data_IF_726777920764
#
_entry.id   IF_726777920764
#
_cell.length_a   1.000
_cell.length_b   1.000
_cell.length_c   1.000
_cell.angle_alpha   90.00
_cell.angle_beta   90.00
_cell.angle_gamma   90.00
#
_symmetry.space_group_name_H-M   'P 1'
#
loop_
_entity.id
_entity.type
_entity.pdbx_description
1 polymer ?
#
# COMPACT_ATOMS: atom_id res chain seq x y z
N UNK A 1 -14.36 10.01 5.67
CA UNK A 1 -13.43 9.90 5.13
C UNK A 1 -12.34 8.60 5.43
N UNK A 2 -11.22 8.16 4.50
CA UNK A 2 -10.65 6.96 5.21
C UNK A 2 -10.31 6.42 3.89
N UNK A 3 -10.72 4.87 3.74
CA UNK A 3 -10.57 4.19 2.18
C UNK A 3 -11.96 3.34 2.32
N UNK A 4 -12.50 3.39 1.10
CA UNK A 4 -13.74 2.77 0.77
C UNK A 4 -13.68 2.45 -0.63
N UNK A 5 -14.62 1.54 -1.28
CA UNK A 5 -14.75 1.34 -1.97
C UNK A 5 -15.32 2.52 -3.41
N UNK A 6 -14.53 3.34 -4.11
CA UNK A 6 -15.21 4.25 -4.83
C UNK A 6 -16.48 3.96 -5.51
N UNK A 7 -16.78 2.75 -6.00
CA UNK A 7 -18.08 2.21 -6.22
C UNK A 7 -19.16 2.59 -5.56
N UNK A 8 -18.78 2.30 -4.30
CA UNK A 8 -19.83 2.44 -3.10
C UNK A 8 -20.18 3.67 -2.65
N UNK A 9 -19.34 4.79 -2.74
CA UNK A 9 -19.61 5.99 -3.07
C UNK A 9 -20.53 6.88 -3.53
N UNK A 10 -20.34 6.10 -5.37
CA UNK A 10 -20.55 6.76 -6.38
C UNK A 10 -22.41 6.46 -5.96
N UNK A 11 -22.59 4.85 -5.61
CA UNK A 11 -23.95 4.37 -5.21
C UNK A 11 -24.59 5.18 -4.36
N UNK A 12 -23.88 5.10 -3.25
CA UNK A 12 -24.40 6.69 -1.70
C UNK A 12 -24.48 7.74 -2.17
N UNK A 13 -24.02 8.11 -3.07
CA UNK A 13 -24.05 9.89 -3.19
C UNK A 13 -25.74 9.94 -4.33
N UNK A 14 -25.88 8.69 -5.27
CA UNK A 14 -27.01 8.72 -5.68
C UNK A 14 -28.34 8.38 -5.44
N UNK A 15 -28.22 7.75 -4.14
CA UNK A 15 -29.32 7.43 -2.80
C UNK A 15 -29.73 8.62 -2.13
N UNK A 16 -28.39 9.64 -1.62
CA UNK A 16 -28.31 10.79 -0.81
C UNK A 16 -28.95 12.00 -2.03
N UNK A 17 -28.62 12.10 -3.32
CA UNK A 17 -29.20 12.81 -4.11
C UNK A 17 -30.93 13.04 -4.10
N UNK A 18 -31.33 11.86 -3.92
CA UNK A 18 -33.22 11.61 -3.92
C UNK A 18 -33.48 12.50 -2.48
N UNK A 19 -32.58 12.77 -1.24
CA UNK A 19 -33.07 13.23 -0.44
C UNK A 19 -32.52 14.84 -0.63
N UNK A 20 -31.87 15.32 -1.63
CA UNK A 20 -31.44 16.81 -1.61
C UNK A 20 -29.81 17.26 -0.51
N UNK A 21 -29.49 15.91 -0.51
CA UNK A 21 -27.84 15.40 0.59
C UNK A 21 -26.78 15.44 -0.43
N UNK A 22 -25.74 16.47 -0.24
CA UNK A 22 -24.80 16.33 -0.97
C UNK A 22 -23.66 15.16 -0.46
N UNK A 23 -23.30 14.88 -1.27
CA UNK A 23 -21.89 13.21 -0.82
C UNK A 23 -21.14 14.37 -1.53
N UNK A 24 -19.78 13.89 -0.26
CA UNK A 24 -18.53 14.25 -0.71
C UNK A 24 -17.73 13.03 0.30
N UNK A 25 -16.72 12.33 -1.03
CA UNK A 25 -15.60 11.17 -0.38
C UNK A 25 -14.71 11.84 -0.36
N UNK A 26 -14.01 11.13 0.64
CA UNK A 26 -12.55 11.75 1.18
C UNK A 26 -11.29 10.87 1.25
N UNK A 27 -10.77 10.39 0.36
CA UNK A 27 -9.68 9.50 0.49
C UNK A 27 -8.44 9.78 1.27
N UNK A 28 -8.16 9.62 2.56
CA UNK A 28 -7.03 9.91 3.56
C UNK A 28 -6.16 9.01 3.96
N UNK A 29 -4.74 9.85 3.55
CA UNK A 29 -3.54 9.12 4.28
C UNK A 29 -2.83 9.94 5.48
N UNK A 30 -1.88 9.22 6.29
CA UNK A 30 -1.53 9.45 7.10
C UNK A 30 -1.77 8.79 7.98
N UNK A 31 -2.17 7.61 8.41
CA UNK A 31 -2.52 6.65 9.41
C UNK A 31 -2.65 7.21 11.15
N UNK A 32 -1.67 6.66 11.85
CA UNK A 32 -1.58 6.85 13.24
C UNK A 32 -0.85 8.45 13.04
N UNK A 33 -0.17 8.80 12.90
CA UNK A 33 0.82 9.64 12.86
C UNK A 33 -0.20 11.13 12.13
N UNK A 34 -1.18 11.04 11.41
CA UNK A 34 -2.29 12.17 11.25
C UNK A 34 -2.25 13.18 11.84
N UNK A 35 -2.94 12.53 13.08
CA UNK A 35 -3.25 13.78 14.18
C UNK A 35 -2.05 14.75 14.91
N UNK A 36 -0.96 14.31 14.38
CA UNK A 36 0.33 15.02 14.47
C UNK A 36 0.50 15.89 13.52
N UNK A 37 0.62 14.80 12.52
CA UNK A 37 0.98 15.76 11.35
C UNK A 37 0.77 16.60 10.13
N UNK A 38 -0.91 16.42 10.74
CA UNK A 38 -1.88 16.48 9.65
C UNK A 38 -2.34 15.57 8.55
N UNK A 39 -3.03 15.12 7.69
CA UNK A 39 -3.61 14.00 7.15
C UNK A 39 -3.59 14.73 5.57
N UNK A 40 -2.83 13.70 4.52
CA UNK A 40 -3.03 13.48 3.45
C UNK A 40 -4.85 13.64 2.38
N UNK A 41 -5.13 14.10 2.28
CA UNK A 41 -6.79 14.08 1.69
C UNK A 41 -7.02 14.55 0.32
N UNK A 42 -7.81 13.38 -0.01
CA UNK A 42 -8.03 13.68 -1.82
C UNK A 42 -9.36 13.63 -1.94
N UNK A 43 -9.97 15.03 -2.50
CA UNK A 43 -11.27 14.81 -2.23
C UNK A 43 -12.26 14.76 -3.40
N UNK A 44 -13.07 13.72 -3.41
CA UNK A 44 -13.79 13.74 -4.84
C UNK A 44 -15.60 14.13 -3.76
N UNK A 45 -16.63 15.17 -5.19
CA UNK A 45 -17.64 15.57 -4.87
C UNK A 45 -18.03 16.90 -5.74
N UNK A 46 -19.05 17.32 -5.91
CA UNK A 46 -19.23 18.41 -6.17
C UNK A 46 -18.55 19.63 -5.68
N UNK A 47 -18.13 20.65 -6.71
CA UNK A 47 -17.30 21.65 -6.22
C UNK A 47 -17.62 22.82 -5.17
N UNK A 48 -18.79 23.30 -5.51
CA UNK A 48 -19.43 23.94 -4.32
C UNK A 48 -19.66 22.96 -3.02
N UNK A 49 -20.23 21.81 -3.08
CA UNK A 49 -20.25 21.46 -1.68
C UNK A 49 -18.79 21.08 -1.15
N UNK A 50 -17.75 20.38 -2.14
CA UNK A 50 -16.45 20.49 -1.63
C UNK A 50 -15.82 21.74 -0.72
N UNK A 51 -16.22 23.39 -1.84
CA UNK A 51 -15.37 24.65 -1.46
C UNK A 51 -15.79 24.43 -0.06
N UNK A 52 -17.66 24.40 0.42
CA UNK A 52 -17.82 24.49 1.74
C UNK A 52 -17.59 23.74 2.83
N UNK A 53 -16.61 22.78 2.99
CA UNK A 53 -16.12 21.82 3.35
C UNK A 53 -14.14 22.26 3.70
N UNK A 54 -14.00 23.56 2.63
CA UNK A 54 -12.55 23.85 2.77
C UNK A 54 -12.06 24.18 4.42
N UNK A 55 -12.72 24.54 5.15
CA UNK A 55 -12.38 24.49 6.59
C UNK A 55 -11.89 23.86 6.86
N UNK A 56 -13.22 22.87 6.91
CA UNK A 56 -12.25 21.45 7.77
C UNK A 56 -11.47 20.79 7.19
N UNK A 57 -10.99 20.64 5.77
CA UNK A 57 -9.84 19.85 5.36
C UNK A 57 -8.77 21.02 5.41
N UNK A 58 -8.54 21.76 5.28
CA UNK A 58 -7.63 22.93 5.50
C UNK A 58 -7.03 22.58 7.48
N UNK A 59 -7.82 22.41 8.24
CA UNK A 59 -7.93 22.20 9.48
C UNK A 59 -7.26 20.85 9.70
N UNK A 60 -7.70 19.96 9.05
CA UNK A 60 -6.97 18.64 8.86
C UNK A 60 -5.85 18.09 8.35
N UNK A 61 -5.88 19.35 7.19
CA UNK A 61 -4.10 19.06 6.53
C UNK A 61 -2.72 19.93 7.08
N UNK A 62 -1.58 19.18 7.11
CA UNK A 62 -0.59 19.62 7.60
C UNK A 62 -0.40 21.23 7.40
N UNK A 63 -0.73 21.86 6.13
CA UNK A 63 -0.88 23.38 6.56
C UNK A 63 -2.84 23.24 5.38
N UNK A 64 -3.14 24.78 6.00
CA UNK A 64 -4.37 25.38 5.05
C UNK A 64 -4.20 25.10 3.59
N UNK A 65 -2.51 24.83 3.02
CA UNK A 65 -2.50 25.26 1.49
C UNK A 65 -1.92 23.83 0.97
N UNK A 66 -1.55 22.98 1.69
CA UNK A 66 -0.95 21.88 1.45
C UNK A 66 -1.43 20.59 2.24
N UNK A 67 -1.28 19.61 1.25
CA UNK A 67 -1.92 18.09 1.71
C UNK A 67 -3.29 17.60 1.35
N UNK A 68 -4.26 18.47 0.89
CA UNK A 68 -5.17 18.26 0.30
C UNK A 68 -5.70 19.08 -1.01
N UNK A 69 -6.76 18.54 -1.66
CA UNK A 69 -7.37 18.98 -3.12
C UNK A 69 -8.73 17.79 -3.28
N UNK A 70 -9.36 18.98 -4.25
CA UNK A 70 -10.46 18.74 -4.43
C UNK A 70 -9.70 17.80 -6.23
N UNK A 71 -9.85 16.74 -6.17
CA UNK A 71 -9.62 15.96 -7.58
C UNK A 71 -10.67 15.18 -8.46
N UNK A 72 -11.93 15.67 -7.96
CA UNK A 72 -12.84 15.38 -9.32
C UNK A 72 -14.38 15.00 -8.54
N UNK A 73 -15.34 14.57 -9.21
CA UNK A 73 -16.44 14.11 -8.94
C UNK A 73 -16.35 13.23 -8.08
N UNK A 74 -18.07 12.73 -7.43
CA UNK A 74 -18.26 11.54 -6.08
C UNK A 74 -16.88 10.88 -6.23
N UNK A 75 -16.71 10.06 -5.59
CA UNK A 75 -16.38 8.55 -5.92
C UNK A 75 -14.35 8.91 -6.27
N UNK A 76 -14.01 10.38 -6.68
CA UNK A 76 -12.53 10.19 -7.40
C UNK A 76 -11.82 10.84 -6.21
N UNK A 77 -12.13 10.94 -4.67
CA UNK A 77 -11.30 10.95 -3.83
C UNK A 77 -10.58 9.25 -3.44
N UNK A 78 -11.47 8.88 -2.98
CA UNK A 78 -11.25 7.35 -2.82
C UNK A 78 -10.97 6.57 -3.84
N UNK A 79 -11.24 6.87 -5.28
CA UNK A 79 -10.46 6.09 -6.51
C UNK A 79 -9.11 6.00 -6.46
N UNK A 80 -8.54 7.70 -5.80
CA UNK A 80 -7.01 8.34 -6.25
C UNK A 80 -6.44 7.46 -5.01
N UNK A 81 -7.03 7.52 -3.88
CA UNK A 81 -6.88 7.26 -2.67
C UNK A 81 -6.22 5.48 -3.02
N UNK A 82 -7.28 4.60 -3.42
CA UNK A 82 -7.10 3.49 -3.80
C UNK A 82 -5.87 3.18 -4.66
N UNK A 83 -5.22 4.01 -5.70
CA UNK A 83 -4.13 3.63 -6.29
C UNK A 83 -3.10 4.17 -5.66
N UNK A 84 -3.04 5.19 -5.01
CA UNK A 84 -2.14 4.96 -3.66
C UNK A 84 -1.69 4.38 -2.77
N UNK A 85 -2.47 3.40 -2.73
CA UNK A 85 -2.53 2.25 -1.85
C UNK A 85 -1.63 1.38 -2.82
N UNK A 86 -2.36 1.27 -3.80
CA UNK A 86 -1.59 0.05 -4.85
C UNK A 86 0.21 0.59 -5.03
N UNK A 87 0.08 1.87 -5.22
CA UNK A 87 1.27 2.48 -5.32
C UNK A 87 2.35 2.12 -4.09
N UNK A 88 1.85 2.29 -3.12
CA UNK A 88 2.50 2.05 -1.14
C UNK A 88 2.82 0.48 -1.33
N UNK A 89 1.73 -0.52 -1.87
CA UNK A 89 2.37 -2.19 -1.65
C UNK A 89 3.39 -1.95 -2.43
N UNK A 90 3.94 -1.70 -3.87
CA UNK A 90 5.23 -1.56 -4.35
C UNK A 90 6.27 -1.15 -4.10
N UNK A 91 5.72 -0.29 -3.50
CA UNK A 91 7.23 0.72 -2.64
C UNK A 91 7.80 0.00 -1.52
N UNK A 92 6.65 -0.47 -0.33
CA UNK A 92 7.04 -1.27 0.40
C UNK A 92 7.59 -2.68 0.09
N UNK A 93 7.10 -3.23 -1.21
CA UNK A 93 7.87 -4.89 -1.63
C UNK A 93 9.20 -4.06 -1.96
N UNK A 94 9.52 -3.67 -2.87
CA UNK A 94 10.59 -2.94 -3.46
C UNK A 94 12.14 -2.34 -2.00
N UNK A 95 11.52 -1.71 -1.13
CA UNK A 95 11.93 -2.14 -0.19
C UNK A 95 12.65 -3.11 0.43
N UNK A 96 11.29 -4.03 0.87
CA UNK A 96 11.42 -5.09 1.40
C UNK A 96 12.21 -6.04 1.04
N UNK A 97 12.58 -6.46 -0.37
CA UNK A 97 13.41 -6.81 -1.48
C UNK A 97 14.34 -7.21 -1.26
N UNK A 98 14.70 -5.34 -1.56
CA UNK A 98 16.42 -4.80 -1.00
C UNK A 98 16.95 -4.86 0.21
N UNK A 99 16.60 -4.59 1.29
CA UNK A 99 16.82 -5.12 2.69
C UNK A 99 16.87 -6.60 2.56
N UNK A 100 16.22 -7.60 2.50
CA UNK A 100 16.45 -9.06 2.20
C UNK A 100 17.44 -9.52 1.75
N UNK A 101 18.12 -9.15 0.06
CA UNK A 101 19.08 -8.88 -0.21
C UNK A 101 20.39 -8.56 0.32
N UNK A 102 19.97 -7.55 1.15
CA UNK A 102 21.12 -6.51 2.17
C UNK A 102 21.85 -7.67 2.97
N UNK A 103 20.69 -8.13 3.56
CA UNK A 103 20.40 -9.34 4.70
C UNK A 103 20.86 -10.59 4.54
N UNK A 104 20.65 -10.74 3.42
CA UNK A 104 21.37 -12.22 2.98
C UNK A 104 22.92 -12.69 2.49
N UNK A 105 23.60 -11.09 2.47
CA UNK A 105 24.73 -11.10 2.20
C UNK A 105 25.76 -10.96 3.11
N UNK A 106 25.65 -12.00 4.01
CA UNK A 106 26.57 -12.02 5.28
C UNK A 106 28.06 -11.64 5.34
N UNK A 107 29.07 -12.11 3.67
CA UNK A 107 29.99 -11.41 3.69
C UNK A 107 30.57 -10.31 4.27
N UNK A 108 29.19 -9.20 4.17
CA UNK A 108 29.85 -7.49 4.15
C UNK A 108 29.15 -6.97 5.56
N UNK A 109 28.82 -8.08 6.55
CA UNK A 109 28.07 -8.04 8.00
C UNK A 109 27.40 -6.42 7.65
N UNK A 110 26.56 -6.22 6.87
CA UNK A 110 26.13 -4.66 6.45
C UNK A 110 25.24 -4.60 7.94
N UNK A 111 25.37 -2.96 8.88
CA UNK A 111 23.83 -2.80 8.96
C UNK A 111 23.27 -2.00 8.74
N UNK A 112 21.93 -2.43 8.42
CA UNK A 112 20.87 -2.68 7.58
C UNK A 112 20.34 -1.25 8.66
N UNK A 113 20.03 -0.50 9.47
CA UNK A 113 19.66 0.76 10.13
C UNK A 113 20.50 1.43 9.64
N UNK A 114 21.56 1.63 9.43
CA UNK A 114 22.55 2.26 9.44
C UNK A 114 22.81 2.82 8.00
N UNK A 115 22.27 1.78 6.89
CA UNK A 115 21.81 1.67 5.31
C UNK A 115 21.07 2.73 5.22
N UNK A 116 19.58 2.63 6.09
CA UNK A 116 18.62 2.80 5.94
C UNK A 116 18.50 4.39 6.47
N UNK A 117 19.50 4.84 7.45
CA UNK A 117 19.67 6.32 8.03
C UNK A 117 20.50 7.30 6.53
N UNK A 118 21.44 6.10 6.30
CA UNK A 118 22.22 7.31 4.78
C UNK A 118 21.11 7.40 3.93
N UNK A 119 20.07 6.66 3.60
CA UNK A 119 19.34 6.46 2.55
C UNK A 119 18.20 7.49 2.80
N UNK A 120 17.90 8.30 4.18
CA UNK A 120 17.06 9.26 4.29
C UNK A 120 17.33 10.47 3.54
N UNK A 121 18.50 10.37 3.64
CA UNK A 121 18.83 11.71 3.64
C UNK A 121 19.81 12.51 2.61
N UNK A 122 19.37 13.14 1.20
CA UNK A 122 20.15 12.72 -0.42
C UNK A 122 19.85 11.86 -1.25
N UNK A 123 19.28 10.75 -0.78
CA UNK A 123 19.36 9.61 -2.03
C UNK A 123 17.86 9.57 -2.22
N UNK A 124 17.67 9.16 -3.77
CA UNK A 124 16.87 9.06 -4.34
C UNK A 124 15.52 8.30 -3.80
N UNK A 125 15.75 7.51 -3.62
CA UNK A 125 14.74 6.45 -2.70
C UNK A 125 14.12 6.88 -1.53
N UNK A 126 14.70 7.90 -1.01
CA UNK A 126 13.70 8.81 0.25
C UNK A 126 12.47 8.56 0.14
N UNK A 127 11.82 8.40 1.46
CA UNK A 127 10.52 8.43 1.27
C UNK A 127 10.03 8.11 2.97
N UNK A 128 8.74 8.40 3.53
CA UNK A 128 8.32 7.80 4.88
C UNK A 128 7.99 6.82 5.05
N UNK A 129 8.32 5.66 4.00
CA UNK A 129 8.50 4.62 4.26
C UNK A 129 9.80 3.88 4.90
N UNK A 130 10.64 4.64 3.76
CA UNK A 130 11.86 4.18 4.37
C UNK A 130 12.44 4.86 5.80
N UNK A 131 11.90 5.91 6.52
CA UNK A 131 11.67 6.71 7.59
C UNK A 131 11.62 5.16 8.76
N UNK A 132 10.31 5.09 8.35
CA UNK A 132 9.42 3.97 9.26
C UNK A 132 10.08 2.36 9.25
N UNK A 133 11.05 2.27 8.09
CA UNK A 133 11.67 1.44 7.95
C UNK A 133 12.97 1.40 8.50
N UNK A 134 13.59 2.43 8.68
CA UNK A 134 14.75 2.44 9.65
C UNK A 134 14.58 2.93 11.23
N UNK A 135 13.37 3.27 11.65
CA UNK A 135 12.67 3.01 12.64
C UNK A 135 12.15 1.75 13.14
N UNK A 136 12.36 0.71 12.43
CA UNK A 136 11.76 -0.51 12.91
C UNK A 136 12.92 -1.39 12.99
N UNK A 137 14.32 -0.83 12.17
CA UNK A 137 15.44 -1.77 11.81
C UNK A 137 16.66 -1.16 13.15
N UNK A 138 15.86 -0.24 13.95
CA UNK A 138 16.42 0.53 15.30
C UNK A 138 17.02 -0.42 16.11
N UNK A 139 16.25 -1.11 16.81
CA UNK A 139 16.30 -1.99 18.06
C UNK A 139 16.42 -3.45 17.87
N UNK A 140 15.84 -4.14 16.24
CA UNK A 140 16.36 -5.89 16.41
C UNK A 140 16.63 -5.44 14.77
N UNK A 141 17.89 -5.33 14.16
CA UNK A 141 17.49 -5.81 12.47
C UNK A 141 17.29 -7.29 11.80
N UNK A 142 17.48 -8.28 12.57
CA UNK A 142 16.71 -9.43 12.34
C UNK A 142 15.20 -9.61 12.37
N UNK A 143 14.61 -8.40 13.16
CA UNK A 143 13.49 -8.41 13.67
C UNK A 143 12.64 -9.75 13.80
N UNK A 144 13.14 -10.13 14.11
CA UNK A 144 13.48 -11.69 15.90
C UNK A 144 12.10 -11.86 16.08
N UNK A 145 10.96 -11.10 16.53
CA UNK A 145 10.16 -10.75 17.47
C UNK A 145 8.91 -10.40 16.10
N UNK A 146 8.84 -10.59 14.84
CA UNK A 146 7.79 -10.65 13.89
C UNK A 146 7.68 -11.83 13.08
N UNK A 147 6.72 -12.26 13.07
CA UNK A 147 5.78 -13.08 11.70
C UNK A 147 6.00 -12.73 10.36
N UNK A 148 7.06 -13.38 9.48
CA UNK A 148 6.79 -13.03 8.34
C UNK A 148 5.52 -13.14 7.23
N UNK A 149 4.20 -12.43 8.26
CA UNK A 149 2.59 -12.68 7.98
C UNK A 149 2.30 -11.30 7.31
N UNK A 150 1.63 -10.84 6.21
CA UNK A 150 1.58 -9.75 5.95
C UNK A 150 -0.15 -9.64 5.41
N UNK A 151 -0.84 -8.76 6.13
CA UNK A 151 -2.10 -9.14 5.38
C UNK A 151 -2.37 -7.93 4.63
N UNK A 152 -3.47 -7.89 3.65
CA UNK A 152 -4.01 -6.91 3.01
C UNK A 152 -5.54 -6.10 3.34
N UNK A 153 -5.50 -5.10 3.16
CA UNK A 153 -6.84 -4.22 3.61
C UNK A 153 -7.22 -4.14 2.70
N UNK A 154 -7.73 -4.51 1.34
CA UNK A 154 -8.61 -4.67 0.49
C UNK A 154 -8.30 -3.73 -0.77
N UNK A 155 -7.59 -2.38 -0.38
CA UNK A 155 -7.64 -1.61 -1.54
C UNK A 155 -5.97 -2.05 -2.72
N UNK A 156 -5.26 -2.59 -2.21
CA UNK A 156 -4.82 -2.79 -3.03
C UNK A 156 -5.19 -4.30 -4.58
N UNK A 157 -6.08 -5.00 -3.40
CA UNK A 157 -6.90 -6.11 -4.67
C UNK A 157 -7.96 -4.74 -5.46
N UNK A 158 -8.50 -4.17 -4.95
CA UNK A 158 -9.15 -3.02 -5.53
C UNK A 158 -8.13 -2.53 -6.96
N UNK A 159 -6.99 -2.05 -6.45
CA UNK A 159 -6.15 -1.51 -7.78
C UNK A 159 -5.81 -2.08 -8.70
N UNK A 160 -5.49 -3.62 -8.46
CA UNK A 160 -5.22 -4.50 -9.19
C UNK A 160 -6.88 -4.80 -10.60
N UNK A 161 -7.75 -4.74 -9.95
CA UNK A 161 -8.88 -4.96 -10.54
C UNK A 161 -9.11 -4.08 -11.74
N UNK A 162 -9.05 -2.90 -10.52
CA UNK A 162 -9.17 -1.76 -11.51
C UNK A 162 -8.06 -2.02 -12.60
N UNK A 163 -7.14 -1.98 -12.62
CA UNK A 163 -6.03 -1.82 -13.95
C UNK A 163 -6.41 -3.11 -14.67
N UNK A 164 -7.06 -4.01 -14.40
CA UNK A 164 -7.69 -4.90 -15.30
C UNK A 164 -8.80 -4.67 -16.43
N UNK A 165 -9.76 -4.44 -15.40
CA UNK A 165 -11.15 -2.93 -15.74
C UNK A 165 -10.78 -2.08 -16.94
N UNK A 166 -9.58 -1.57 -16.88
CA UNK A 166 -9.24 -0.51 -17.59
C UNK A 166 -8.38 -0.71 -18.87
N UNK A 167 -7.84 -1.93 -18.76
CA UNK A 167 -6.93 -2.79 -19.85
C UNK A 167 -5.34 -1.67 -19.48
N UNK A 168 -4.81 -1.59 -18.54
CA UNK A 168 -3.58 -0.82 -17.76
C UNK A 168 -2.91 -1.72 -16.98
N UNK A 169 -1.46 -2.16 -17.26
CA UNK A 169 -0.69 -3.25 -17.17
C UNK A 169 -0.32 -2.75 -15.69
N UNK A 170 -0.15 -3.18 -14.60
CA UNK A 170 0.24 -2.69 -13.29
C UNK A 170 1.03 -4.00 -12.71
N UNK A 171 2.04 -4.56 -13.25
CA UNK A 171 2.63 -5.79 -12.69
C UNK A 171 3.24 -6.13 -11.49
N UNK A 172 3.88 -4.85 -11.18
CA UNK A 172 4.78 -4.15 -9.95
C UNK A 172 3.77 -4.31 -8.98
N UNK A 173 2.52 -3.54 -8.95
CA UNK A 173 1.56 -3.97 -7.67
C UNK A 173 0.92 -4.97 -8.02
N UNK A 174 0.85 -5.32 -8.97
CA UNK A 174 0.06 -7.03 -8.76
C UNK A 174 1.13 -8.35 -8.23
N UNK A 175 2.48 -7.91 -8.23
CA UNK A 175 3.13 -8.59 -7.78
C UNK A 175 3.27 -8.34 -6.23
N UNK A 176 3.72 -7.47 -5.83
CA UNK A 176 3.15 -6.75 -4.46
C UNK A 176 2.18 -7.61 -4.12
N UNK A 177 0.75 -7.32 -4.53
CA UNK A 177 -0.62 -8.29 -3.57
C UNK A 177 0.16 -9.51 -3.37
N UNK A 178 0.38 -10.08 -4.93
CA UNK A 178 0.17 -11.81 -4.59
C UNK A 178 1.84 -12.18 -3.40
N UNK A 179 2.71 -11.17 -3.21
CA UNK A 179 3.40 -11.48 -2.12
C UNK A 179 3.35 -11.43 -0.63
N UNK A 180 2.42 -11.00 -0.64
CA UNK A 180 1.35 -10.98 0.77
C UNK A 180 0.70 -11.80 0.38
N UNK A 181 0.32 -13.06 -0.04
CA UNK A 181 -0.89 -14.20 -0.70
C UNK A 181 0.49 -15.40 -0.64
N UNK A 182 1.22 -15.12 -0.50
CA UNK A 182 2.24 -15.94 -0.30
C UNK A 182 2.75 -16.03 0.87
N UNK A 183 2.96 -14.58 2.00
CA UNK A 183 3.70 -14.58 3.23
C UNK A 183 2.48 -15.08 3.76
N UNK A 184 1.38 -15.51 3.92
CA UNK A 184 0.42 -16.25 4.54
C UNK A 184 0.17 -17.92 4.11
N UNK A 185 0.85 -18.27 3.79
CA UNK A 185 0.80 -19.80 3.03
C UNK A 185 2.03 -20.55 3.58
N UNK A 186 1.56 -21.58 5.09
CA UNK A 186 2.31 -22.60 5.37
C UNK A 186 3.23 -23.34 4.85
N UNK A 187 2.55 -23.57 3.11
CA UNK A 187 2.94 -24.45 2.33
C UNK A 187 2.81 -23.98 0.72
N UNK A 188 3.58 -24.11 -0.01
CA UNK A 188 2.69 -24.23 -1.57
C UNK A 188 2.28 -24.88 -2.47
N UNK A 189 1.17 -25.13 -2.68
CA UNK A 189 0.64 -26.48 -3.28
C UNK A 189 1.49 -26.39 -4.91
N UNK A 190 1.01 -25.28 -5.37
CA UNK A 190 2.42 -25.33 -6.68
C UNK A 190 3.31 -25.72 -6.33
N UNK A 191 4.13 -25.19 -5.61
CA UNK A 191 6.13 -25.56 -5.54
C UNK A 191 5.92 -27.46 -5.54
N UNK A 192 4.99 -27.76 -4.42
CA UNK A 192 4.65 -29.43 -4.47
C UNK A 192 4.37 -30.05 -5.47
N UNK A 193 3.40 -29.54 -6.66
CA UNK A 193 2.80 -29.66 -8.41
C UNK A 193 4.35 -29.68 -9.14
N UNK A 194 5.15 -28.83 -8.95
CA UNK A 194 5.78 -28.74 -9.76
C UNK A 194 7.18 -29.69 -9.51
N UNK A 195 7.69 -29.79 -7.75
CA UNK A 195 8.16 -31.16 -7.45
C UNK A 195 7.71 -32.26 -8.07
N UNK A 196 6.57 -32.49 -7.79
CA UNK A 196 5.99 -33.65 -8.58
C UNK A 196 6.07 -34.14 -10.23
N UNK A 197 6.18 -32.92 -10.55
CA UNK A 197 6.08 -33.03 -12.15
C UNK A 197 7.68 -33.04 -12.28
N UNK A 198 8.69 -32.58 -11.85
CA UNK A 198 10.28 -32.99 -12.51
C UNK A 198 10.41 -33.92 -11.53
N UNK A 199 10.22 -34.93 -10.93
CA UNK A 199 10.01 -36.30 -10.41
C UNK A 199 9.37 -36.86 -11.52
N UNK A 200 8.45 -36.90 -11.96
CA UNK A 200 7.79 -37.63 -13.36
C UNK A 200 8.39 -37.72 -14.41
N UNK A 201 8.56 -36.60 -15.03
CA UNK A 201 9.78 -36.51 -16.60
C UNK A 201 11.33 -36.66 -16.25
N UNK A 202 11.77 -36.50 -15.26
CA UNK A 202 12.93 -36.03 -15.11
C UNK A 202 13.76 -37.44 -13.82
N UNK A 203 13.45 -37.82 -13.09
CA UNK A 203 13.24 -38.43 -12.07
C UNK A 203 14.40 -37.88 -10.78
N UNK A 204 13.89 -36.49 -10.99
CA UNK A 204 14.58 -35.46 -10.14
C UNK A 204 13.51 -36.05 -8.50
N UNK A 205 14.90 -35.73 -7.31
CA UNK A 205 14.33 -36.22 -5.84
C UNK A 205 13.68 -35.04 -5.40
N UNK A 206 12.50 -35.63 -5.02
CA UNK A 206 11.14 -35.19 -4.20
C UNK A 206 12.35 -34.79 -2.88
N UNK A 207 11.46 -34.00 -2.10
CA UNK A 207 12.13 -33.99 -0.55
C UNK A 207 10.57 -34.34 0.13
N UNK A 208 10.76 -35.07 1.43
CA UNK A 208 9.38 -35.23 1.74
C UNK A 208 9.48 -34.67 2.78
N UNK A 209 7.71 -34.55 3.23
CA UNK A 209 7.40 -33.66 3.96
C UNK A 209 8.06 -34.06 5.34
N UNK A 210 7.75 -32.98 6.21
CA UNK A 210 8.32 -33.43 7.59
C UNK A 210 6.99 -34.03 8.49
#
# INVERSE_FOLDING_TARGET
GGNTMYKDDIRRAAEFAEKNIHYVDVGTSGGVWGLAEGYSMMIGGETEAVSRLSPIFETLAPTAELGWGHVGPVGAGHFVKMVHNGIEYGLMEAYAEGFEIMHAKKDFALDLHQVAEIWRYGSVVRSWLLDLTANALEGDQNLSDIAGYVSDSGEGRWTVFESIDLDVPAPVITLSLQRRFSSRQDESYAAKVLAAMRNQFGGHAVRKAK
#
